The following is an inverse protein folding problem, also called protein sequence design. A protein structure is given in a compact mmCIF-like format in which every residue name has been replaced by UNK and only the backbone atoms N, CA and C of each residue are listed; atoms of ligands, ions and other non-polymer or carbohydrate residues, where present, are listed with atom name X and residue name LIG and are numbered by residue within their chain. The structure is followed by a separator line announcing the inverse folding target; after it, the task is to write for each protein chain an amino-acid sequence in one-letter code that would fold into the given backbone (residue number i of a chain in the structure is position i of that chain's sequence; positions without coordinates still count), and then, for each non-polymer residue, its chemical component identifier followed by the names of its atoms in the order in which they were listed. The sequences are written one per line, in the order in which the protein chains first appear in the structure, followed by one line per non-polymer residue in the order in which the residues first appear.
data_IF_816546223686
#
_entry.id   IF_816546223686
#
_cell.length_a   1.000
_cell.length_b   1.000
_cell.length_c   1.000
_cell.angle_alpha   90.00
_cell.angle_beta   90.00
_cell.angle_gamma   90.00
#
_symmetry.space_group_name_H-M   'P 1'
#
loop_
_entity.id
_entity.type
_entity.pdbx_description
1 polymer ?
#
# COMPACT_ATOMS: atom_id res chain seq x y z
N UNK A 1 16.23 24.16 -14.05
CA UNK A 1 16.05 22.27 -14.19
C UNK A 1 15.91 21.72 -12.68
N UNK A 2 14.79 21.03 -12.33
CA UNK A 2 14.77 20.09 -11.28
C UNK A 2 14.32 19.18 -11.69
N UNK A 3 14.37 18.05 -12.23
CA UNK A 3 13.62 16.72 -13.07
C UNK A 3 14.24 15.20 -12.78
N UNK A 4 15.45 15.59 -11.92
CA UNK A 4 15.45 14.44 -11.44
C UNK A 4 15.52 13.30 -10.03
N UNK A 5 14.68 13.96 -9.37
CA UNK A 5 14.50 13.43 -7.89
C UNK A 5 13.61 12.55 -8.29
N UNK A 6 12.43 12.21 -9.42
CA UNK A 6 11.54 11.06 -8.93
C UNK A 6 11.77 9.93 -8.78
N UNK A 7 12.67 9.38 -10.11
CA UNK A 7 13.31 7.79 -10.31
C UNK A 7 14.16 7.53 -9.62
N UNK A 8 15.11 8.31 -8.64
CA UNK A 8 16.12 7.82 -7.19
C UNK A 8 15.17 7.20 -6.13
N UNK A 9 14.36 7.79 -5.62
CA UNK A 9 13.04 8.11 -4.58
C UNK A 9 12.45 6.30 -4.38
N UNK A 10 12.42 6.20 -5.43
CA UNK A 10 11.42 5.01 -5.82
C UNK A 10 12.53 3.78 -5.54
N UNK A 11 13.77 3.67 -6.32
CA UNK A 11 14.37 2.60 -5.53
C UNK A 11 14.69 2.27 -4.23
N UNK A 12 14.88 3.65 -3.47
CA UNK A 12 15.46 3.34 -2.27
C UNK A 12 14.31 3.17 -1.44
N UNK A 13 12.90 3.52 -1.67
CA UNK A 13 12.10 3.32 -1.03
C UNK A 13 11.42 1.72 -1.22
N UNK A 14 11.26 1.50 -2.81
CA UNK A 14 11.10 -0.30 -2.28
C UNK A 14 12.18 -0.63 -1.69
N UNK A 15 13.38 -0.81 -1.71
CA UNK A 15 14.24 -1.65 -0.61
C UNK A 15 14.06 -1.38 0.34
N UNK A 16 13.63 -0.04 1.27
CA UNK A 16 13.24 -0.08 2.33
C UNK A 16 11.82 -0.33 2.60
N UNK A 17 10.63 -0.23 2.13
CA UNK A 17 9.92 -1.37 2.14
C UNK A 17 9.79 -2.66 2.56
N UNK A 18 10.62 -3.45 1.75
CA UNK A 18 10.49 -4.59 1.63
C UNK A 18 11.10 -5.37 2.70
N UNK A 19 12.36 -4.17 3.15
CA UNK A 19 12.80 -4.77 4.60
C UNK A 19 12.11 -4.84 6.14
N UNK A 20 11.21 -3.87 5.39
CA UNK A 20 10.16 -3.52 6.66
C UNK A 20 9.44 -4.95 6.90
N UNK A 21 8.77 -5.05 5.86
CA UNK A 21 7.10 -6.29 5.93
C UNK A 21 7.46 -7.88 5.57
N UNK A 22 8.91 -7.66 5.46
CA UNK A 22 9.63 -9.26 5.24
C UNK A 22 8.77 -10.37 6.33
N UNK A 23 8.21 -9.77 7.80
CA UNK A 23 8.87 -10.74 8.48
C UNK A 23 6.77 -10.79 9.80
N UNK A 24 6.01 -9.93 9.29
CA UNK A 24 4.92 -9.57 10.02
C UNK A 24 3.41 -9.62 8.89
N UNK A 25 3.41 -10.37 7.88
CA UNK A 25 2.44 -10.36 7.36
C UNK A 25 1.32 -11.18 8.26
N UNK A 26 -0.21 -10.99 8.34
CA UNK A 26 -1.19 -11.78 8.57
C UNK A 26 -1.45 -12.83 7.65
N UNK A 27 -1.07 -13.97 7.77
CA UNK A 27 -1.60 -15.36 7.15
C UNK A 27 -2.73 -15.55 5.88
N UNK A 28 -4.44 -14.83 6.29
CA UNK A 28 -4.82 -14.57 5.54
C UNK A 28 -5.33 -13.09 4.16
N UNK A 29 -3.82 -12.28 4.46
CA UNK A 29 -3.47 -11.62 3.56
C UNK A 29 -2.94 -12.09 1.80
N UNK A 30 -3.56 -11.95 0.56
CA UNK A 30 -2.95 -12.82 -0.44
C UNK A 30 -2.48 -11.92 -1.77
N UNK A 31 -3.44 -10.58 -1.43
CA UNK A 31 -2.71 -9.36 -2.53
C UNK A 31 -1.49 -8.88 -2.52
N UNK A 32 -0.91 -8.75 -3.36
CA UNK A 32 0.80 -7.87 -2.81
C UNK A 32 1.59 -8.75 -2.64
N UNK A 33 1.58 -9.98 -2.12
CA UNK A 33 2.50 -10.81 -1.86
C UNK A 33 3.37 -11.58 -2.79
N UNK A 34 4.16 -11.61 -2.83
CA UNK A 34 4.91 -12.18 -4.44
C UNK A 34 4.88 -14.03 -4.05
N UNK A 35 4.30 -14.39 -3.64
CA UNK A 35 4.03 -15.85 -3.32
C UNK A 35 2.43 -16.16 -2.87
N UNK A 36 1.72 -15.51 -3.25
CA UNK A 36 0.17 -16.13 -3.06
C UNK A 36 -0.81 -15.49 -4.00
N UNK A 37 -0.97 -16.62 -4.59
CA UNK A 37 -1.92 -16.05 -6.21
C UNK A 37 -3.21 -16.06 -5.21
N UNK A 38 -4.28 -15.21 -5.71
CA UNK A 38 -5.51 -14.82 -5.77
C UNK A 38 -6.54 -15.68 -5.51
N UNK A 39 -6.41 -17.00 -6.03
CA UNK A 39 -6.87 -18.11 -6.15
C UNK A 39 -7.06 -18.81 -4.64
N UNK A 40 -6.12 -18.67 -3.91
CA UNK A 40 -6.04 -19.02 -2.35
C UNK A 40 -7.46 -18.66 -1.37
N UNK A 41 -7.37 -17.60 -1.77
CA UNK A 41 -8.63 -17.07 -0.53
C UNK A 41 -9.90 -17.29 -1.14
N UNK A 42 -9.82 -17.24 -2.63
CA UNK A 42 -10.85 -17.82 -3.02
C UNK A 42 -11.29 -19.21 -2.85
N UNK A 43 -10.77 -19.76 -2.92
CA UNK A 43 -10.74 -21.39 -2.63
C UNK A 43 -11.17 -21.73 -1.00
N UNK A 44 -10.42 -21.27 -0.20
CA UNK A 44 -10.51 -20.88 1.32
C UNK A 44 -11.79 -20.73 1.58
N UNK A 45 -12.55 -19.37 0.65
CA UNK A 45 -13.63 -19.01 1.59
C UNK A 45 -14.91 -20.03 0.99
N UNK A 46 -14.81 -20.56 -0.09
CA UNK A 46 -15.48 -21.27 -0.52
C UNK A 46 -15.92 -22.70 0.47
N UNK A 47 -14.23 -23.18 1.04
CA UNK A 47 -14.41 -24.16 1.83
C UNK A 47 -15.37 -23.94 2.65
N UNK A 48 -14.72 -22.79 3.20
CA UNK A 48 -15.61 -22.60 4.89
C UNK A 48 -17.51 -22.15 4.64
N UNK A 49 -17.74 -21.56 3.97
CA UNK A 49 -19.48 -21.72 3.20
C UNK A 49 -19.48 -22.93 2.96
N UNK A 50 -19.25 -23.88 2.18
CA UNK A 50 -19.23 -25.51 1.92
C UNK A 50 -19.25 -26.38 4.19
N UNK A 51 -18.48 -26.28 4.23
CA UNK A 51 -18.32 -26.92 5.79
C UNK A 51 -19.95 -25.99 6.46
N UNK A 52 -19.34 -24.49 6.62
CA UNK A 52 -20.54 -24.22 6.98
C UNK A 52 -21.81 -25.08 7.27
N UNK A 53 -22.38 -24.69 5.68
CA UNK A 53 -23.77 -25.35 5.07
C UNK A 53 -23.64 -26.81 5.57
N UNK A 54 -22.61 -27.42 5.57
CA UNK A 54 -22.71 -28.96 5.91
C UNK A 54 -23.05 -29.36 7.96
N UNK A 55 -22.39 -28.01 8.17
CA UNK A 55 -23.46 -28.21 9.79
C UNK A 55 -24.75 -27.84 9.60
N UNK A 56 -25.65 -27.58 8.82
CA UNK A 56 -26.97 -26.68 8.73
C UNK A 56 -26.88 -25.78 9.52
N UNK A 57 -26.07 -24.73 9.19
CA UNK A 57 -25.56 -23.07 9.39
C UNK A 57 -25.88 -22.07 8.77
N UNK A 58 -26.25 -20.83 8.44
CA UNK A 58 -26.28 -20.03 7.62
C UNK A 58 -24.94 -19.78 7.64
N UNK A 59 -24.05 -19.49 6.27
CA UNK A 59 -22.63 -18.55 6.29
C UNK A 59 -23.41 -16.87 5.58
N UNK A 60 -22.82 -15.94 6.01
CA UNK A 60 -23.07 -14.72 5.63
C UNK A 60 -21.88 -14.05 5.40
N UNK A 61 -21.50 -13.53 4.18
CA UNK A 61 -20.18 -12.83 3.32
C UNK A 61 -20.91 -11.16 3.57
N UNK A 62 -19.44 -10.56 4.26
CA UNK A 62 -19.35 -9.13 4.06
C UNK A 62 -18.23 -8.50 3.10
N UNK A 63 -18.53 -8.04 1.92
CA UNK A 63 -17.53 -7.48 1.15
C UNK A 63 -17.37 -5.84 1.07
N UNK A 64 -15.98 -5.62 2.00
CA UNK A 64 -15.70 -4.45 2.68
C UNK A 64 -14.76 -3.88 0.99
N UNK A 65 -15.25 -2.79 0.39
CA UNK A 65 -14.31 -2.09 -0.12
C UNK A 65 -14.11 -0.99 0.16
N UNK A 66 -12.46 -0.60 -0.16
CA UNK A 66 -12.26 0.75 0.46
C UNK A 66 -11.99 2.10 -0.56
N UNK A 67 -13.41 2.97 -0.61
CA UNK A 67 -13.49 4.02 -1.99
C UNK A 67 -12.47 4.43 -1.98
N UNK A 68 -11.58 4.75 -2.78
CA UNK A 68 -9.84 5.18 -3.32
C UNK A 68 -8.95 5.47 -2.11
N UNK A 69 -9.09 3.58 -2.10
CA UNK A 69 -8.00 3.50 -0.89
C UNK A 69 -6.51 4.06 -0.94
N UNK A 70 -5.97 4.04 -1.87
CA UNK A 70 -4.35 5.05 -2.33
C UNK A 70 -4.66 6.23 -1.80
N UNK A 71 -5.85 6.68 -2.52
CA UNK A 71 -5.93 8.77 -2.30
C UNK A 71 -6.57 8.84 -0.54
N UNK A 72 -6.74 8.21 0.08
CA UNK A 72 -6.85 7.89 1.63
C UNK A 72 -5.37 8.10 2.62
N UNK A 73 -4.30 7.12 2.22
CA UNK A 73 -3.64 7.12 2.85
C UNK A 73 -2.64 8.57 2.58
N UNK A 74 -2.59 8.84 3.99
CA UNK A 74 -2.06 10.45 4.61
C UNK A 74 -0.96 10.24 4.75
N UNK A 75 0.39 11.68 5.51
CA UNK A 75 1.88 10.75 5.76
C UNK A 75 1.31 11.16 7.40
N UNK A 76 0.97 11.84 7.75
CA UNK A 76 0.56 12.14 8.97
C UNK A 76 0.24 10.47 10.26
N UNK A 77 -0.88 9.93 9.43
CA UNK A 77 -1.98 8.41 10.02
C UNK A 77 -0.30 7.70 9.58
N UNK A 78 0.35 7.62 8.38
CA UNK A 78 1.17 6.46 8.24
C UNK A 78 2.20 6.15 9.05
N UNK A 79 2.79 6.96 9.51
CA UNK A 79 3.93 7.53 10.60
C UNK A 79 4.01 7.03 11.53
N UNK A 80 2.66 7.01 12.32
CA UNK A 80 2.00 6.43 13.51
C UNK A 80 1.62 5.31 13.51
N UNK A 81 1.16 5.15 12.19
CA UNK A 81 0.98 3.37 12.24
C UNK A 81 2.11 2.62 11.59
N UNK A 82 3.11 2.85 11.34
CA UNK A 82 4.71 2.09 11.55
C UNK A 82 5.09 2.06 12.31
N UNK A 83 5.35 3.19 13.45
CA UNK A 83 5.40 3.35 14.25
C UNK A 83 4.92 1.92 15.38
N UNK A 84 3.55 2.03 15.69
CA UNK A 84 3.01 1.37 15.91
C UNK A 84 3.25 -0.35 15.73
N UNK A 85 3.61 -0.70 14.61
CA UNK A 85 4.06 -1.94 13.99
C UNK A 85 5.41 -2.37 14.70
N UNK A 86 6.22 -1.25 15.34
CA UNK A 86 7.66 -1.22 15.68
C UNK A 86 8.60 -1.05 15.20
N UNK A 87 8.45 -0.33 13.57
CA UNK A 87 9.45 -0.42 12.95
C UNK A 87 10.21 0.89 13.42
N UNK A 88 11.87 1.12 13.00
CA UNK A 88 12.22 2.01 14.03
C UNK A 88 12.39 3.58 13.43
N UNK A 89 12.70 4.57 14.30
CA UNK A 89 12.05 5.93 13.81
C UNK A 89 12.86 6.60 12.58
N UNK A 90 13.96 5.67 12.68
CA UNK A 90 14.96 6.14 11.18
C UNK A 90 14.14 5.89 10.09
N UNK A 91 13.28 4.77 9.82
CA UNK A 91 12.45 5.31 8.71
C UNK A 91 10.81 5.80 8.52
N UNK A 92 10.53 5.75 9.64
CA UNK A 92 9.62 6.52 9.78
C UNK A 92 10.14 8.09 9.48
N UNK A 93 11.21 8.45 9.88
CA UNK A 93 11.28 10.25 9.61
C UNK A 93 12.12 10.29 8.04
N UNK A 94 12.67 9.04 7.40
CA UNK A 94 12.58 8.46 5.68
C UNK A 94 11.26 8.91 5.21
N UNK A 95 10.42 8.03 5.50
CA UNK A 95 9.36 8.45 4.55
C UNK A 95 8.77 9.74 4.75
N UNK A 96 8.90 10.60 6.03
CA UNK A 96 8.21 11.95 6.37
C UNK A 96 9.37 12.98 5.34
N UNK A 97 10.78 13.03 5.39
CA UNK A 97 11.44 13.67 4.19
C UNK A 97 11.26 13.19 2.94
N UNK A 98 10.86 11.59 2.58
CA UNK A 98 10.57 11.45 1.42
C UNK A 98 9.17 12.16 0.67
N UNK A 99 8.56 12.43 1.37
CA UNK A 99 6.99 13.14 0.96
C UNK A 99 6.99 14.28 1.63
N UNK A 100 8.25 14.80 2.53
CA UNK A 100 7.73 16.34 2.57
C UNK A 100 8.17 17.33 1.48
N UNK A 101 6.70 18.81 1.94
CA UNK A 101 6.90 19.53 0.20
C UNK A 101 7.32 18.62 -1.21
N UNK A 102 6.41 17.62 -1.47
CA UNK A 102 6.21 17.01 -2.99
C UNK A 102 5.17 17.69 -3.76
N UNK A 103 5.65 18.09 -4.49
CA UNK A 103 4.62 18.77 -5.46
C UNK A 103 4.61 17.80 -6.88
N UNK A 104 3.62 18.01 -7.67
CA UNK A 104 3.49 16.88 -8.88
C UNK A 104 3.00 18.14 -9.64
N UNK A 105 2.89 17.71 -11.00
CA UNK A 105 2.37 17.99 -12.38
C UNK A 105 1.69 16.68 -13.67
N UNK A 106 0.70 17.47 -13.61
CA UNK A 106 0.24 16.19 -15.07
C UNK A 106 0.92 16.36 -16.19
N UNK A 107 1.63 15.60 -17.32
CA UNK A 107 1.95 15.51 -18.86
C UNK A 107 0.67 15.53 -19.61
N UNK A 108 0.99 16.72 -20.18
CA UNK A 108 -0.70 16.18 -21.37
C UNK A 108 -0.16 16.54 -22.75
N UNK A 109 0.05 15.90 -24.04
CA UNK A 109 0.24 15.74 -24.90
C UNK A 109 1.48 16.70 -25.02
N UNK A 110 2.40 15.71 -24.08
CA UNK A 110 3.82 16.86 -24.00
C UNK A 110 4.11 17.92 -22.98
N UNK A 111 2.90 18.61 -23.09
CA UNK A 111 3.05 19.57 -22.02
C UNK A 111 2.43 19.31 -20.59
N UNK A 112 3.24 20.32 -19.09
CA UNK A 112 2.88 19.95 -18.21
C UNK A 112 2.29 21.03 -18.05
N UNK A 113 1.28 20.61 -16.93
CA UNK A 113 0.32 21.74 -16.48
C UNK A 113 1.13 22.24 -14.88
N UNK A 114 0.19 23.16 -14.36
CA UNK A 114 0.54 23.69 -13.26
C UNK A 114 1.09 22.37 -12.01
N UNK A 115 2.00 22.86 -11.64
CA UNK A 115 2.32 22.36 -10.35
C UNK A 115 1.04 22.41 -9.29
N UNK A 116 0.89 21.00 -8.43
CA UNK A 116 0.39 21.06 -7.22
C UNK A 116 0.55 20.37 -6.14
N UNK A 117 0.60 20.39 -4.98
CA UNK A 117 0.84 19.94 -3.57
C UNK A 117 0.64 18.16 -3.88
N UNK A 118 1.42 17.18 -3.29
CA UNK A 118 0.48 16.08 -2.81
C UNK A 118 0.43 15.75 -1.67
N UNK A 119 -0.26 15.56 -0.96
CA UNK A 119 -0.36 15.12 0.40
C UNK A 119 -0.93 13.72 0.50
N UNK A 120 -0.93 12.97 -0.71
CA UNK A 120 -0.94 11.30 -0.42
C UNK A 120 0.47 10.55 -0.03
N UNK A 121 0.42 9.52 0.11
CA UNK A 121 1.78 8.73 0.71
C UNK A 121 2.28 8.01 -1.03
N UNK A 122 0.92 8.31 -1.62
CA UNK A 122 0.87 6.60 -2.57
C UNK A 122 0.48 7.28 -4.02
N UNK A 123 0.96 6.77 -4.70
CA UNK A 123 0.91 7.49 -5.94
C UNK A 123 0.53 5.73 -7.20
N UNK A 124 -0.76 5.74 -7.46
CA UNK A 124 -0.71 4.66 -8.45
C UNK A 124 0.39 4.34 -9.85
N UNK A 125 0.62 2.78 -9.76
CA UNK A 125 2.15 2.28 -10.49
C UNK A 125 3.43 2.59 -9.32
N UNK A 126 3.44 3.82 -8.32
CA UNK A 126 4.90 2.91 -7.39
C UNK A 126 4.83 1.67 -6.68
N UNK A 127 6.14 1.14 -6.59
CA UNK A 127 6.09 -0.08 -6.57
C UNK A 127 5.88 -0.05 -4.93
N UNK A 128 6.11 1.08 -4.17
CA UNK A 128 6.01 0.79 -2.95
C UNK A 128 4.59 0.98 -2.37
N UNK A 129 3.82 1.43 -3.22
CA UNK A 129 2.38 1.66 -2.84
C UNK A 129 2.18 -0.11 -2.60
N UNK A 130 2.08 -0.87 -2.86
CA UNK A 130 1.81 -2.57 -2.86
C UNK A 130 1.75 -2.99 -1.71
N UNK A 131 3.47 -2.49 -1.02
CA UNK A 131 4.06 -2.85 0.16
C UNK A 131 3.50 -2.06 1.15
N UNK A 132 3.49 -0.62 1.42
CA UNK A 132 2.55 0.14 2.56
C UNK A 132 0.94 -0.61 2.48
N UNK A 133 0.45 -0.90 1.41
CA UNK A 133 -0.89 -0.83 1.60
C UNK A 133 -1.14 -2.16 2.50
N UNK A 134 0.00 -3.48 2.43
CA UNK A 134 -0.17 -4.84 3.01
C UNK A 134 -0.83 -4.58 4.09
#
# INVERSE_FOLDING_TARGET
MPGGRCLAQDAVLFGVAHRMYSERMIVQRTRFTQRRPIVEPIFTMRQVIDKTKEFGKKAYIDFKEFKAAFDSMYYNPLSLILLSVGQPDKYCKLFEKLYEETESCVQVNGKRTVTFDIKTVVRQGCAVTSELFN
#
